data_IF_003855679210
#
_entry.id   IF_003855679210
#
_cell.length_a   1.000
_cell.length_b   1.000
_cell.length_c   1.000
_cell.angle_alpha   90.00
_cell.angle_beta   90.00
_cell.angle_gamma   90.00
#
_symmetry.space_group_name_H-M   'P 1'
#
loop_
_entity.id
_entity.type
_entity.pdbx_description
1 polymer ?
#
# COMPACT_ATOMS: atom_id res chain seq x y z
N UNK A 1 -13.45 -17.36 -3.63
CA UNK A 1 -12.01 -17.93 -4.09
C UNK A 1 -11.05 -16.29 -4.51
N UNK A 2 -11.88 -15.31 -5.02
CA UNK A 2 -11.33 -14.23 -5.98
C UNK A 2 -10.72 -12.91 -4.34
N UNK A 3 -11.73 -13.54 -3.49
CA UNK A 3 -11.74 -11.98 -1.92
C UNK A 3 -11.01 -12.86 -0.80
N UNK A 4 -10.42 -14.35 -1.09
CA UNK A 4 -9.74 -14.92 0.04
C UNK A 4 -8.64 -14.55 -0.25
N UNK A 5 -7.96 -14.80 -1.62
CA UNK A 5 -6.89 -14.75 -1.97
C UNK A 5 -6.45 -13.08 -1.63
N UNK A 6 -7.19 -11.96 -2.16
CA UNK A 6 -7.16 -10.69 -1.85
C UNK A 6 -6.88 -10.24 -0.56
N UNK A 7 -7.48 -11.14 0.19
CA UNK A 7 -7.49 -10.99 1.91
C UNK A 7 -5.84 -11.27 2.82
N UNK A 8 -6.06 -12.42 1.90
CA UNK A 8 -4.29 -13.11 2.27
C UNK A 8 -3.66 -12.63 1.83
N UNK A 9 -3.21 -12.36 0.83
CA UNK A 9 -2.30 -11.34 0.32
C UNK A 9 -2.20 -9.81 0.70
N UNK A 10 -3.30 -9.54 0.87
CA UNK A 10 -3.20 -7.86 1.60
C UNK A 10 -2.44 -8.28 3.07
N UNK A 11 -2.88 -8.83 3.98
CA UNK A 11 -2.28 -9.52 5.60
C UNK A 11 -0.68 -9.63 5.21
N UNK A 12 -0.44 -10.75 4.65
CA UNK A 12 0.57 -11.59 4.37
C UNK A 12 1.84 -11.55 3.67
N UNK A 13 1.34 -9.93 2.97
CA UNK A 13 2.16 -9.93 1.83
C UNK A 13 2.77 -8.25 1.57
N UNK A 14 1.49 -7.84 1.50
CA UNK A 14 1.03 -6.39 1.13
C UNK A 14 1.56 -5.47 2.24
N UNK A 15 1.39 -5.66 3.37
CA UNK A 15 1.49 -4.91 4.48
C UNK A 15 2.46 -5.49 5.18
N UNK A 16 3.11 -6.19 5.42
CA UNK A 16 4.71 -6.74 5.77
C UNK A 16 5.36 -5.99 5.03
N UNK A 17 5.80 -5.99 3.58
CA UNK A 17 6.21 -5.26 2.62
C UNK A 17 6.16 -3.22 2.72
N UNK A 18 5.22 -3.23 2.68
CA UNK A 18 4.67 -2.12 3.18
C UNK A 18 5.56 -1.64 4.34
N UNK A 19 5.55 -2.53 5.43
CA UNK A 19 5.32 -2.02 6.93
C UNK A 19 7.53 -1.90 6.73
N UNK A 20 8.48 -3.13 6.10
CA UNK A 20 9.70 -2.62 5.87
C UNK A 20 10.08 -1.81 4.97
N UNK A 21 9.06 -1.75 4.29
CA UNK A 21 9.58 -0.35 3.16
C UNK A 21 9.90 0.86 4.03
N UNK A 22 8.85 1.43 4.99
CA UNK A 22 8.74 2.51 5.70
C UNK A 22 9.36 2.61 7.04
N UNK A 23 9.96 1.08 7.81
CA UNK A 23 11.31 1.15 8.34
C UNK A 23 12.47 1.45 7.37
N UNK A 24 12.62 0.92 6.38
CA UNK A 24 14.18 1.29 5.58
C UNK A 24 13.81 2.52 5.22
N UNK A 25 13.03 3.72 5.13
CA UNK A 25 12.98 4.72 5.06
C UNK A 25 13.32 5.37 6.05
N UNK A 26 12.66 5.03 7.05
CA UNK A 26 13.22 5.94 8.53
C UNK A 26 14.29 5.43 9.28
N UNK A 27 15.09 4.59 8.79
CA UNK A 27 16.84 4.52 8.78
C UNK A 27 17.47 5.20 8.09
N UNK A 28 16.97 5.16 6.34
CA UNK A 28 17.50 6.70 5.98
C UNK A 28 16.99 7.95 5.88
N UNK A 29 16.02 8.41 6.89
CA UNK A 29 16.01 9.04 7.38
C UNK A 29 16.63 9.76 8.72
N UNK A 30 16.68 8.98 9.70
CA UNK A 30 17.74 8.88 10.75
C UNK A 30 19.20 9.08 10.00
N UNK A 31 19.62 8.45 9.21
CA UNK A 31 21.25 8.49 9.09
C UNK A 31 21.41 10.11 8.69
N UNK A 32 20.45 10.23 7.48
CA UNK A 32 20.80 11.57 6.60
C UNK A 32 19.69 13.26 7.24
N UNK A 33 19.57 12.42 9.26
CA UNK A 33 18.92 13.80 9.34
C UNK A 33 19.44 15.32 9.48
N UNK A 34 20.98 15.23 9.26
CA UNK A 34 22.15 16.21 9.16
C UNK A 34 22.71 16.22 8.08
N UNK A 35 22.30 15.81 6.87
CA UNK A 35 22.37 16.39 5.55
C UNK A 35 21.93 17.55 5.31
N UNK A 36 22.39 18.77 4.81
CA UNK A 36 21.72 19.89 4.25
C UNK A 36 21.36 19.34 2.91
N UNK A 37 20.13 19.76 2.51
CA UNK A 37 19.98 20.07 1.57
C UNK A 37 19.11 21.13 0.88
N UNK A 38 19.76 21.57 -0.65
CA UNK A 38 18.90 23.22 -0.86
C UNK A 38 17.54 22.60 -1.50
N UNK A 39 16.71 23.17 -1.23
CA UNK A 39 14.75 22.77 -1.60
C UNK A 39 15.06 23.27 -3.04
N UNK A 40 14.29 23.10 -4.55
CA UNK A 40 13.81 23.81 -5.04
C UNK A 40 12.49 23.88 -5.47
N UNK A 41 12.15 24.79 -5.95
CA UNK A 41 11.02 25.61 -6.71
C UNK A 41 10.92 26.05 -8.15
N UNK A 42 10.36 25.37 -8.72
CA UNK A 42 10.22 25.51 -10.37
C UNK A 42 11.47 25.55 -10.83
N UNK A 43 12.10 24.16 -10.21
CA UNK A 43 13.46 24.37 -11.11
C UNK A 43 14.41 24.79 -10.35
N UNK A 44 13.78 26.21 -9.36
CA UNK A 44 15.33 27.47 -8.85
C UNK A 44 15.59 27.13 -7.28
N UNK A 45 16.34 27.37 -6.96
CA UNK A 45 17.17 27.11 -5.85
C UNK A 45 16.27 27.88 -4.52
N UNK A 46 15.77 27.53 -3.67
CA UNK A 46 15.16 27.92 -2.87
C UNK A 46 15.30 27.90 -1.58
N UNK A 47 14.66 27.55 -0.59
CA UNK A 47 14.69 27.56 1.24
C UNK A 47 16.23 26.24 1.60
N UNK A 48 16.80 26.13 2.19
CA UNK A 48 17.46 25.16 2.74
C UNK A 48 16.73 24.12 3.36
N UNK A 49 17.26 22.79 3.64
CA UNK A 49 16.27 21.77 4.21
C UNK A 49 17.11 20.82 4.70
N UNK A 50 16.67 19.45 5.07
CA UNK A 50 17.67 18.61 5.60
C UNK A 50 17.15 17.48 5.07
N UNK A 51 17.67 16.79 3.83
CA UNK A 51 17.48 15.48 3.14
C UNK A 51 17.02 14.68 4.29
N UNK A 52 17.20 13.97 5.22
CA UNK A 52 16.57 13.28 6.53
C UNK A 52 14.78 13.81 6.56
N UNK A 53 14.97 14.92 6.49
CA UNK A 53 13.34 15.18 6.99
C UNK A 53 12.57 14.92 5.56
N UNK A 54 12.91 15.28 4.09
CA UNK A 54 13.01 15.19 2.99
C UNK A 54 12.00 13.52 3.17
N UNK A 55 12.89 12.77 3.52
CA UNK A 55 12.48 11.41 3.61
C UNK A 55 11.06 11.23 4.48
N UNK A 56 11.58 11.62 5.64
CA UNK A 56 10.28 11.74 6.62
C UNK A 56 8.86 12.17 6.11
N UNK A 57 8.82 12.88 5.00
CA UNK A 57 7.43 13.24 4.12
C UNK A 57 6.89 11.52 4.04
N UNK A 58 7.72 11.20 3.51
CA UNK A 58 7.31 10.14 2.66
C UNK A 58 6.69 8.93 3.91
N UNK A 59 8.01 8.85 4.48
CA UNK A 59 7.40 7.66 5.98
C UNK A 59 5.88 8.27 6.72
N UNK A 60 5.81 9.44 6.67
CA UNK A 60 4.92 9.78 7.87
C UNK A 60 3.39 9.71 6.39
N UNK A 61 3.32 9.91 4.93
CA UNK A 61 2.44 9.91 4.08
C UNK A 61 1.95 8.48 3.97
N UNK A 62 2.69 7.10 3.93
CA UNK A 62 2.92 5.94 3.58
C UNK A 62 2.32 5.48 5.16
N UNK A 63 2.48 5.92 6.46
CA UNK A 63 2.01 5.45 7.16
C UNK A 63 0.23 5.82 7.70
N UNK A 64 0.17 6.69 7.65
CA UNK A 64 -1.16 7.31 7.53
C UNK A 64 -1.76 6.34 6.63
N UNK A 65 -1.60 6.39 5.48
CA UNK A 65 -2.67 6.00 4.51
C UNK A 65 -2.74 4.16 4.63
N UNK A 66 -1.64 3.52 5.35
CA UNK A 66 -1.44 2.49 5.42
C UNK A 66 -2.16 1.75 7.01
N UNK A 67 -2.60 2.95 7.53
CA UNK A 67 -3.41 3.05 9.07
C UNK A 67 -4.54 2.57 8.44
N UNK A 68 -5.12 3.57 7.45
CA UNK A 68 -6.30 3.86 6.63
C UNK A 68 -6.86 2.16 6.08
N UNK A 69 -5.84 1.94 5.44
CA UNK A 69 -6.00 0.61 4.99
C UNK A 69 -6.25 -0.84 5.44
N UNK A 70 -5.59 -0.70 6.77
CA UNK A 70 -5.77 -1.63 7.68
C UNK A 70 -7.39 -1.04 8.87
N UNK A 71 -7.79 0.22 8.82
CA UNK A 71 -9.04 0.28 9.19
C UNK A 71 -10.32 0.11 7.91
N UNK A 72 -9.89 -0.33 6.73
CA UNK A 72 -11.58 -0.67 5.90
C UNK A 72 -11.88 -1.75 6.02
N UNK A 73 -13.39 -2.13 6.71
CA UNK A 73 -13.64 -3.46 6.96
C UNK A 73 -13.75 -4.16 5.63
N UNK A 74 -13.62 -5.57 6.49
CA UNK A 74 -13.66 -6.64 5.42
C UNK A 74 -14.55 -7.26 5.98
N UNK A 75 -15.79 -7.30 4.63
CA UNK A 75 -17.33 -7.93 4.86
C UNK A 75 -17.35 -8.68 3.69
N UNK A 76 -18.73 -9.69 4.18
CA UNK A 76 -18.79 -10.82 3.35
C UNK A 76 -20.30 -11.04 3.56
N UNK A 77 -20.85 -11.28 2.25
CA UNK A 77 -22.79 -11.51 2.54
C UNK A 77 -22.36 -13.15 2.76
N UNK A 78 -23.58 -13.20 3.22
CA UNK A 78 -24.25 -14.42 3.43
C UNK A 78 -25.94 -14.47 3.84
N UNK A 79 -26.70 -14.47 3.00
CA UNK A 79 -28.20 -14.30 3.11
C UNK A 79 -29.06 -14.79 2.14
N UNK A 80 -28.24 -16.03 1.14
CA UNK A 80 -29.08 -16.69 0.09
C UNK A 80 -29.79 -15.44 -0.94
N UNK A 81 -30.44 -16.05 -1.91
CA UNK A 81 -30.73 -15.12 -3.00
C UNK A 81 -31.05 -13.87 -2.99
N UNK A 82 -31.97 -13.48 -2.05
CA UNK A 82 -32.31 -12.27 -2.13
C UNK A 82 -31.66 -11.31 -0.76
N UNK A 83 -30.68 -12.06 -0.18
CA UNK A 83 -30.30 -11.93 1.48
C UNK A 83 -31.25 -11.90 2.43
N UNK A 84 -32.17 -12.20 1.95
CA UNK A 84 -33.54 -12.79 3.34
C UNK A 84 -33.56 -14.36 3.83
N UNK A 85 -32.70 -14.80 3.71
CA UNK A 85 -32.69 -16.57 3.87
C UNK A 85 -33.91 -17.00 3.62
N UNK A 86 -34.52 -16.84 2.28
CA UNK A 86 -36.07 -17.15 2.43
C UNK A 86 -35.97 -18.77 1.89
N UNK A 87 -34.91 -19.30 1.44
CA UNK A 87 -34.67 -20.96 1.21
C UNK A 87 -34.50 -21.49 2.14
N UNK A 88 -33.54 -21.03 3.40
CA UNK A 88 -33.11 -21.79 4.43
C UNK A 88 -34.54 -21.48 5.75
N UNK A 89 -35.25 -20.36 5.87
CA UNK A 89 -36.67 -20.26 6.38
C UNK A 89 -37.32 -20.91 6.33
N UNK A 90 -38.08 -21.51 4.77
CA UNK A 90 -38.50 -22.58 4.85
C UNK A 90 -38.15 -24.33 4.90
N UNK A 91 -36.81 -24.29 4.82
CA UNK A 91 -36.40 -25.64 5.03
C UNK A 91 -36.47 -25.52 6.36
N UNK A 92 -35.90 -24.53 7.38
CA UNK A 92 -35.36 -24.72 8.82
C UNK A 92 -36.21 -23.29 9.51
N UNK A 93 -37.35 -23.46 9.02
CA UNK A 93 -38.06 -22.08 9.92
C UNK A 93 -37.69 -21.41 11.52
N UNK A 94 -37.48 -22.45 12.43
CA UNK A 94 -37.57 -22.26 13.80
C UNK A 94 -36.09 -21.78 13.97
N UNK A 95 -35.00 -21.94 12.97
CA UNK A 95 -33.68 -21.85 13.22
C UNK A 95 -33.31 -20.18 12.69
N UNK A 96 -32.55 -19.62 14.24
CA UNK A 96 -32.20 -18.30 14.07
C UNK A 96 -31.03 -18.05 12.46
N UNK A 97 -31.48 -18.10 11.53
CA UNK A 97 -30.32 -17.73 10.36
C UNK A 97 -29.35 -16.80 10.39
N UNK A 98 -30.03 -15.28 11.17
CA UNK A 98 -29.24 -14.23 11.07
C UNK A 98 -28.10 -14.32 11.75
N UNK A 99 -28.56 -15.36 13.07
CA UNK A 99 -27.57 -15.33 13.81
C UNK A 99 -26.23 -15.98 13.85
N UNK A 100 -27.15 -16.87 12.44
CA UNK A 100 -25.90 -18.09 12.39
C UNK A 100 -24.99 -17.56 11.10
N UNK A 101 -25.72 -16.61 10.47
CA UNK A 101 -25.07 -16.26 9.33
C UNK A 101 -23.61 -14.97 9.95
N UNK A 102 -24.37 -14.22 10.59
CA UNK A 102 -23.51 -13.53 11.31
C UNK A 102 -21.69 -13.90 11.83
N UNK A 103 -22.61 -15.34 12.88
CA UNK A 103 -21.43 -16.56 13.42
C UNK A 103 -20.44 -17.16 12.69
N UNK A 104 -21.22 -17.39 11.63
CA UNK A 104 -20.37 -19.14 10.49
C UNK A 104 -19.32 -16.93 9.81
N UNK A 105 -19.67 -16.11 9.33
CA UNK A 105 -18.93 -15.34 8.63
C UNK A 105 -17.63 -14.34 9.57
N UNK A 106 -17.94 -14.20 10.83
CA UNK A 106 -17.03 -13.97 12.05
C UNK A 106 -16.27 -14.99 12.27
N UNK A 107 -16.59 -16.41 12.76
CA UNK A 107 -15.94 -17.38 13.26
C UNK A 107 -15.25 -18.35 12.34
N UNK A 108 -15.35 -18.41 11.31
CA UNK A 108 -15.06 -19.35 10.15
C UNK A 108 -14.16 -18.41 8.51
N UNK A 109 -14.27 -17.22 8.84
CA UNK A 109 -13.90 -16.71 7.52
C UNK A 109 -13.27 -15.09 8.34
N UNK A 110 -13.05 -15.07 9.75
CA UNK A 110 -12.71 -14.38 10.08
C UNK A 110 -13.24 -12.42 9.54
N UNK A 111 -14.28 -12.55 9.01
CA UNK A 111 -14.58 -11.54 8.32
C UNK A 111 -16.41 -10.95 8.78
N UNK A 112 -16.38 -9.43 8.65
CA UNK A 112 -17.70 -8.97 9.13
C UNK A 112 -19.03 -9.59 8.35
N UNK A 113 -20.27 -9.93 8.56
CA UNK A 113 -20.90 -9.90 7.37
C UNK A 113 -22.35 -8.56 7.20
N UNK A 114 -22.59 -8.47 5.77
CA UNK A 114 -22.73 -7.52 5.48
C UNK A 114 -24.23 -8.18 5.67
N UNK A 115 -25.43 -6.94 6.68
CA UNK A 115 -26.32 -6.95 7.40
C UNK A 115 -27.47 -6.88 6.03
N UNK A 116 -27.36 -6.24 5.45
CA UNK A 116 -28.57 -5.83 4.38
C UNK A 116 -27.95 -5.99 3.12
N UNK A 117 -28.19 -6.96 2.27
CA UNK A 117 -27.75 -7.06 0.78
C UNK A 117 -28.85 -7.59 -0.34
N UNK A 118 -28.65 -7.20 -1.44
CA UNK A 118 -29.37 -8.14 -2.67
C UNK A 118 -29.05 -9.45 -2.70
N UNK A 119 -28.50 -9.87 -3.85
CA UNK A 119 -28.56 -11.26 -4.23
C UNK A 119 -26.43 -11.27 -3.92
N UNK A 120 -25.85 -10.03 -4.09
CA UNK A 120 -24.63 -9.91 -4.14
C UNK A 120 -24.34 -8.32 -3.22
N UNK A 121 -23.40 -9.11 -2.53
CA UNK A 121 -22.44 -8.08 -1.60
C UNK A 121 -22.27 -6.79 -2.99
N UNK A 122 -22.73 -5.28 -2.47
CA UNK A 122 -22.64 -3.92 -3.44
C UNK A 122 -20.97 -3.36 -3.35
N UNK A 123 -19.75 -4.50 -2.66
CA UNK A 123 -18.13 -4.19 -2.98
C UNK A 123 -17.77 -2.77 -2.61
N UNK A 124 -18.70 -2.28 -1.91
CA UNK A 124 -17.84 -0.60 -1.32
C UNK A 124 -16.65 -0.68 -0.46
N UNK A 125 -16.78 -1.71 0.64
CA UNK A 125 -15.80 -1.88 1.33
C UNK A 125 -14.47 -2.53 0.74
N UNK A 126 -15.23 -3.06 -0.47
CA UNK A 126 -13.72 -4.01 -0.99
C UNK A 126 -12.98 -3.02 -2.15
N UNK A 127 -14.25 -1.16 -2.91
CA UNK A 127 -13.43 -0.38 -3.46
C UNK A 127 -12.55 0.31 -2.63
N UNK A 128 -13.26 0.17 -1.12
CA UNK A 128 -12.34 0.92 0.00
C UNK A 128 -11.14 0.45 -0.29
N UNK A 129 -10.76 -0.32 -0.01
CA UNK A 129 -9.46 -1.27 -0.01
C UNK A 129 -8.77 -0.93 -0.91
N UNK A 130 -9.32 -1.03 -2.48
CA UNK A 130 -8.04 -0.52 -3.60
C UNK A 130 -8.03 0.61 -4.14
N UNK A 131 -8.98 1.62 -3.20
CA UNK A 131 -8.78 2.80 -3.15
C UNK A 131 -7.36 3.38 -2.11
N UNK A 132 -7.64 2.75 -1.01
CA UNK A 132 -6.44 3.15 -0.14
C UNK A 132 -5.24 2.36 -0.67
N UNK A 133 -5.12 1.39 -1.22
CA UNK A 133 -3.70 0.80 -1.77
C UNK A 133 -3.39 1.78 -3.33
N UNK A 134 -4.27 2.42 -3.75
CA UNK A 134 -4.67 3.32 -5.10
C UNK A 134 -3.60 4.33 -4.34
N UNK A 135 -3.48 5.29 -3.24
CA UNK A 135 -3.06 6.52 -2.54
C UNK A 135 -1.38 5.75 -2.16
N UNK A 136 -1.88 4.75 -1.64
CA UNK A 136 0.19 4.13 -1.38
C UNK A 136 0.75 3.85 -2.51
N UNK A 137 0.24 3.64 -3.42
CA UNK A 137 1.03 3.35 -4.81
C UNK A 137 1.36 4.93 -5.10
N UNK A 138 0.45 5.79 -5.06
CA UNK A 138 0.54 7.28 -5.84
C UNK A 138 1.92 8.17 -4.92
N UNK A 139 1.91 7.31 -3.97
CA UNK A 139 2.72 7.92 -2.91
C UNK A 139 3.87 7.25 -3.32
N UNK A 140 4.05 5.85 -3.52
CA UNK A 140 5.39 5.45 -3.92
C UNK A 140 6.02 6.07 -5.73
N UNK A 141 4.89 6.20 -6.64
CA UNK A 141 5.15 7.07 -7.58
C UNK A 141 5.91 8.27 -7.33
N UNK A 142 5.17 8.84 -6.55
CA UNK A 142 5.37 10.42 -5.81
C UNK A 142 7.30 10.23 -5.72
N UNK A 143 7.51 9.50 -4.99
CA UNK A 143 8.57 9.34 -3.67
C UNK A 143 10.26 9.10 -4.89
N UNK A 144 9.25 7.74 -5.79
CA UNK A 144 10.22 7.75 -6.76
C UNK A 144 10.73 8.39 -7.74
N UNK A 145 10.00 9.24 -8.32
CA UNK A 145 9.80 10.09 -9.19
C UNK A 145 11.19 11.70 -8.22
N UNK A 146 11.13 11.81 -7.03
CA UNK A 146 11.60 12.57 -6.19
C UNK A 146 12.99 12.03 -6.00
N UNK A 147 12.93 10.53 -6.29
CA UNK A 147 14.81 10.15 -5.82
C UNK A 147 15.34 9.84 -7.08
N UNK A 148 14.73 9.69 -8.27
CA UNK A 148 15.05 9.44 -9.62
C UNK A 148 15.36 10.78 -9.83
N UNK A 149 14.68 12.34 -9.35
CA UNK A 149 15.11 13.88 -9.28
C UNK A 149 16.49 14.18 -8.68
N UNK A 150 16.37 13.49 -7.85
CA UNK A 150 17.60 13.77 -6.85
C UNK A 150 19.14 13.73 -7.71
N UNK A 151 18.51 12.50 -8.24
CA UNK A 151 20.38 11.12 -9.05
C UNK A 151 20.17 12.68 -10.44
N UNK A 152 19.65 13.31 -10.81
CA UNK A 152 19.51 13.99 -11.87
C UNK A 152 20.00 15.76 -11.21
N UNK A 153 20.13 15.80 -10.13
CA UNK A 153 20.54 17.05 -9.52
C UNK A 153 21.92 16.92 -8.68
N UNK A 154 22.05 15.61 -8.63
CA UNK A 154 23.28 15.03 -7.81
C UNK A 154 23.43 15.35 -6.91
N UNK A 155 22.30 15.21 -5.89
CA UNK A 155 22.02 15.01 -4.70
C UNK A 155 22.41 13.45 -4.30
N UNK A 156 22.18 12.26 -5.35
CA UNK A 156 22.50 11.02 -5.33
C UNK A 156 23.31 10.60 -6.32
N UNK A 157 24.25 9.93 -6.21
CA UNK A 157 24.97 9.13 -7.11
C UNK A 157 24.96 7.41 -7.05
N UNK A 158 24.60 7.05 -8.21
CA UNK A 158 24.17 5.65 -8.45
C UNK A 158 25.36 4.65 -8.26
N UNK A 159 25.19 3.57 -7.60
CA UNK A 159 26.24 2.52 -7.31
C UNK A 159 26.56 1.64 -8.45
N UNK A 160 27.09 1.74 -9.92
CA UNK A 160 27.32 0.78 -10.49
C UNK A 160 27.63 -0.59 -9.96
N UNK A 161 26.75 -2.00 -10.29
CA UNK A 161 26.67 -3.29 -9.31
C UNK A 161 27.68 -3.84 -10.98
N UNK A 162 28.74 -4.23 -10.36
CA UNK A 162 29.35 -5.44 -11.36
C UNK A 162 28.66 -6.31 -11.56
N UNK A 163 28.64 -6.31 -13.20
CA UNK A 163 27.78 -7.34 -14.11
C UNK A 163 26.30 -7.37 -14.59
N UNK A 164 25.76 -6.40 -13.99
CA UNK A 164 24.70 -5.36 -14.76
C UNK A 164 25.33 -4.74 -16.24
N UNK A 165 23.92 -5.28 -16.97
CA UNK A 165 24.30 -4.92 -18.18
C UNK A 165 22.91 -3.50 -18.41
N UNK A 166 23.52 -2.35 -18.78
CA UNK A 166 22.37 -1.59 -18.92
C UNK A 166 21.66 -1.48 -20.36
N UNK A 167 21.06 -0.37 -20.77
CA UNK A 167 20.41 -0.29 -22.45
C UNK A 167 21.27 -1.01 -23.05
N UNK A 168 21.67 -1.48 -23.79
CA UNK A 168 22.44 -1.98 -25.30
C UNK A 168 22.27 -0.34 -26.02
N UNK A 169 21.49 0.54 -26.38
CA UNK A 169 21.47 1.45 -27.24
C UNK A 169 22.20 2.81 -26.46
N UNK A 170 22.13 3.00 -24.77
CA UNK A 170 22.87 3.96 -24.61
C UNK A 170 24.04 3.65 -23.39
N UNK A 171 25.32 2.77 -24.13
CA UNK A 171 26.44 2.63 -23.36
C UNK A 171 27.31 3.74 -23.22
N UNK A 172 28.14 4.13 -22.13
CA UNK A 172 28.33 3.40 -20.63
C UNK A 172 27.87 3.46 -20.02
N UNK A 173 26.79 4.55 -19.95
CA UNK A 173 26.05 4.87 -18.80
C UNK A 173 25.21 4.00 -18.29
N UNK A 174 25.51 3.54 -17.57
CA UNK A 174 24.53 2.05 -16.85
C UNK A 174 23.26 2.50 -16.28
N UNK A 175 21.98 2.33 -17.42
CA UNK A 175 21.06 2.76 -16.41
C UNK A 175 20.60 1.45 -15.15
N UNK A 176 20.95 1.78 -14.04
CA UNK A 176 20.87 0.70 -13.28
C UNK A 176 19.45 0.99 -13.00
N UNK A 177 18.64 0.19 -12.99
CA UNK A 177 17.20 0.43 -11.99
C UNK A 177 17.49 0.93 -11.03
N UNK A 178 16.60 1.83 -10.68
CA UNK A 178 16.53 2.41 -9.27
C UNK A 178 16.16 1.23 -8.16
N UNK A 179 16.96 0.93 -7.89
CA UNK A 179 16.86 -0.03 -6.47
C UNK A 179 17.08 0.88 -5.30
N UNK A 180 16.71 0.57 -4.62
CA UNK A 180 16.78 1.19 -2.62
C UNK A 180 17.79 1.10 -2.14
N UNK A 181 19.09 0.92 -2.93
CA UNK A 181 20.10 1.09 -2.27
C UNK A 181 21.47 2.34 -2.84
N UNK A 182 20.31 3.71 -3.01
CA UNK A 182 21.33 4.68 -3.13
C UNK A 182 22.25 5.22 -2.02
N UNK A 183 23.00 5.74 -2.04
CA UNK A 183 23.40 6.34 -0.98
C UNK A 183 24.20 7.58 -0.97
N UNK A 184 23.72 8.68 -0.70
CA UNK A 184 24.17 10.74 -0.79
C UNK A 184 25.94 9.99 -0.81
N UNK A 185 26.66 10.89 -1.40
CA UNK A 185 28.46 11.05 -1.38
C UNK A 185 28.39 11.84 0.03
#
# INVERSE_FOLDING_TARGET
VGSEMCIRDRDQVYYPLIEELIAQLKTYATEWANIPMLAKTHGQPASPTRLGKEVMVFVYRLERQLAMLKACPLTAKFGGATGNYNAHHVAYPQYDWKQFGNRFVAEKLGLEREEYTTQISNYDNLSAVFDAMKRINTIMVDMNRDFWQYISMEYFKQKIKAGEVGSSAMPPVSYTHLRAHETPE
#
